data_IF_486962300796
#
_entry.id   IF_486962300796
#
_cell.length_a   1.000
_cell.length_b   1.000
_cell.length_c   1.000
_cell.angle_alpha   90.00
_cell.angle_beta   90.00
_cell.angle_gamma   90.00
#
_symmetry.space_group_name_H-M   'P 1'
#
loop_
_entity.id
_entity.type
_entity.pdbx_description
1 polymer ?
#
# COMPACT_ATOMS: atom_id res chain seq x y z
N UNK A 1 -30.88 20.28 -10.88
CA UNK A 1 -31.00 18.79 -9.96
C UNK A 1 -30.46 19.01 -8.70
N UNK A 2 -31.18 18.89 -7.41
CA UNK A 2 -30.64 18.66 -6.34
C UNK A 2 -30.38 17.59 -5.85
N UNK A 3 -29.16 16.76 -5.54
CA UNK A 3 -28.36 15.29 -5.28
C UNK A 3 -29.08 15.33 -3.92
N UNK A 4 -30.12 14.75 -3.81
CA UNK A 4 -30.63 14.46 -1.86
C UNK A 4 -29.77 12.94 -1.60
N UNK A 5 -28.69 13.40 -0.69
CA UNK A 5 -27.94 12.03 -0.64
C UNK A 5 -29.32 11.33 0.28
N UNK A 6 -28.78 10.03 0.82
CA UNK A 6 -29.28 9.17 1.43
C UNK A 6 -29.53 9.56 2.83
N UNK A 7 -30.98 9.22 3.57
CA UNK A 7 -30.88 10.03 5.09
C UNK A 7 -29.85 8.94 5.74
N UNK A 8 -29.43 7.73 5.36
CA UNK A 8 -28.61 7.08 6.28
C UNK A 8 -26.88 7.68 6.36
N UNK A 9 -26.69 8.60 4.81
CA UNK A 9 -25.46 9.16 5.08
C UNK A 9 -25.15 10.05 5.65
N UNK A 10 -26.35 11.59 6.01
CA UNK A 10 -26.70 12.62 6.91
C UNK A 10 -26.39 12.31 8.41
N UNK A 11 -24.64 12.45 8.26
CA UNK A 11 -24.23 12.04 9.93
C UNK A 11 -22.86 12.16 10.12
N UNK A 12 -22.64 13.11 10.60
CA UNK A 12 -21.18 13.41 11.13
C UNK A 12 -20.27 12.83 10.59
N UNK A 13 -20.01 11.72 11.01
CA UNK A 13 -19.03 10.39 11.04
C UNK A 13 -19.09 9.92 9.44
N UNK A 14 -19.83 10.07 8.77
CA UNK A 14 -19.89 9.56 7.15
C UNK A 14 -19.39 10.98 6.78
N UNK A 15 -19.41 11.82 6.77
CA UNK A 15 -19.62 13.27 6.04
C UNK A 15 -17.52 13.31 6.48
N UNK A 16 -17.15 13.36 7.64
CA UNK A 16 -15.73 12.83 8.01
C UNK A 16 -15.13 12.22 7.04
N UNK A 17 -15.52 11.21 7.07
CA UNK A 17 -15.10 9.89 6.24
C UNK A 17 -15.05 10.01 4.84
N UNK A 18 -16.05 10.90 4.22
CA UNK A 18 -16.08 11.13 2.85
C UNK A 18 -15.17 12.60 2.62
N UNK A 19 -15.27 12.94 3.33
CA UNK A 19 -13.91 14.59 3.42
C UNK A 19 -12.51 14.00 3.34
N UNK A 20 -12.11 13.13 4.13
CA UNK A 20 -10.86 12.57 4.26
C UNK A 20 -10.46 11.66 2.98
N UNK A 21 -12.03 10.99 2.73
CA UNK A 21 -11.40 10.09 1.61
C UNK A 21 -11.08 10.97 0.04
N UNK A 22 -11.72 12.22 0.23
CA UNK A 22 -11.76 13.08 -0.81
C UNK A 22 -10.31 14.08 -1.37
N UNK A 23 -10.17 14.39 0.37
CA UNK A 23 -8.90 15.05 0.12
C UNK A 23 -7.62 14.05 -0.18
N UNK A 24 -7.59 13.02 1.01
CA UNK A 24 -6.56 12.02 0.58
C UNK A 24 -6.33 11.35 -0.93
N UNK A 25 -7.20 11.19 -1.65
CA UNK A 25 -7.25 11.26 -2.78
C UNK A 25 -6.67 12.02 -4.09
N UNK A 26 -7.50 13.50 -3.81
CA UNK A 26 -6.47 14.40 -4.31
C UNK A 26 -5.23 14.61 -4.08
N UNK A 27 -4.96 14.69 -2.90
CA UNK A 27 -3.40 14.82 -2.76
C UNK A 27 -2.49 13.33 -3.70
N UNK A 28 -2.95 12.27 -3.38
CA UNK A 28 -2.53 11.25 -3.56
C UNK A 28 -2.00 11.55 -4.87
N UNK A 29 -2.91 11.88 -6.14
CA UNK A 29 -3.33 12.38 -7.64
C UNK A 29 -2.29 13.37 -8.08
N UNK A 30 -2.23 14.31 -6.65
CA UNK A 30 -1.22 15.30 -7.05
C UNK A 30 -0.01 15.27 -6.95
N UNK A 31 0.14 14.42 -5.64
CA UNK A 31 1.99 14.16 -5.37
C UNK A 31 2.59 13.33 -6.58
N UNK A 32 1.33 12.09 -6.74
CA UNK A 32 1.81 11.01 -7.83
C UNK A 32 2.40 11.71 -9.49
N UNK A 33 1.23 12.74 -9.85
CA UNK A 33 1.90 13.67 -11.54
C UNK A 33 3.04 14.18 -10.65
N UNK A 34 3.07 14.94 -9.28
CA UNK A 34 4.78 15.77 -9.01
C UNK A 34 5.57 14.52 -9.26
N UNK A 35 5.54 13.45 -8.51
CA UNK A 35 6.58 12.42 -8.57
C UNK A 35 6.98 11.71 -9.92
N UNK A 36 5.79 12.11 -11.14
CA UNK A 36 6.38 11.70 -12.40
C UNK A 36 7.17 13.00 -13.07
N UNK A 37 7.12 13.96 -12.67
CA UNK A 37 7.74 15.14 -13.42
C UNK A 37 8.82 15.34 -12.62
N UNK A 38 8.71 15.26 -11.61
CA UNK A 38 10.07 15.84 -11.19
C UNK A 38 11.08 14.25 -10.67
N UNK A 39 11.75 13.93 -11.00
CA UNK A 39 12.69 12.50 -10.94
C UNK A 39 13.59 12.93 -9.27
N UNK A 40 13.14 13.82 -8.38
CA UNK A 40 13.74 13.33 -7.29
C UNK A 40 13.36 12.13 -6.61
N UNK A 41 13.66 11.43 -6.47
CA UNK A 41 14.11 10.27 -5.75
C UNK A 41 13.94 10.06 -4.62
N UNK A 42 12.90 10.65 -3.74
CA UNK A 42 13.21 10.76 -2.31
C UNK A 42 12.70 9.41 -1.68
N UNK A 43 12.92 8.56 -1.02
CA UNK A 43 13.32 7.67 -0.42
C UNK A 43 11.54 8.17 0.84
N UNK A 44 11.72 8.76 1.36
CA UNK A 44 10.51 9.25 2.26
C UNK A 44 9.61 9.31 1.53
N UNK A 45 9.11 10.39 -0.13
CA UNK A 45 8.21 10.29 -0.73
C UNK A 45 7.51 9.44 -1.23
N UNK A 46 8.19 8.07 -1.49
CA UNK A 46 6.98 6.75 -1.99
C UNK A 46 6.30 6.34 -0.68
N UNK A 47 7.44 6.51 0.52
CA UNK A 47 6.47 6.02 1.74
C UNK A 47 5.00 6.96 1.72
N UNK A 48 4.90 8.06 1.51
CA UNK A 48 3.91 9.15 1.46
C UNK A 48 3.22 8.16 0.63
N UNK A 49 3.24 8.52 -0.39
CA UNK A 49 2.82 7.95 -1.43
C UNK A 49 1.90 7.09 -1.96
N UNK A 50 2.41 6.01 -1.93
CA UNK A 50 2.53 4.57 -1.61
C UNK A 50 1.59 3.91 -0.42
N UNK A 51 2.17 4.62 0.85
CA UNK A 51 1.38 3.86 1.75
C UNK A 51 0.67 4.81 2.65
N UNK A 52 1.10 5.97 3.31
CA UNK A 52 0.72 6.59 3.93
C UNK A 52 -0.43 7.00 4.07
N UNK A 53 -0.79 8.27 2.69
CA UNK A 53 -1.91 8.63 2.56
C UNK A 53 -2.90 7.75 1.76
N UNK A 54 -2.72 6.56 1.26
CA UNK A 54 -4.25 5.47 0.78
C UNK A 54 -4.74 4.45 1.91
N UNK A 55 -3.29 4.42 2.97
CA UNK A 55 -4.08 4.28 4.48
C UNK A 55 -4.95 5.18 4.55
N UNK A 56 -4.39 6.64 4.91
CA UNK A 56 -5.59 7.01 5.64
C UNK A 56 -6.90 7.58 4.45
N UNK A 57 -6.86 7.03 3.51
CA UNK A 57 -7.99 6.86 2.27
C UNK A 57 -8.77 6.04 2.71
N UNK A 58 -8.18 4.66 2.73
CA UNK A 58 -8.58 3.50 3.21
C UNK A 58 -9.57 3.81 4.74
N UNK A 59 -9.06 4.47 5.50
CA UNK A 59 -9.68 4.75 6.70
C UNK A 59 -11.00 5.69 6.69
N UNK A 60 -10.29 6.45 5.80
CA UNK A 60 -12.10 7.38 5.71
C UNK A 60 -13.35 6.79 4.88
N UNK A 61 -12.79 6.25 4.15
CA UNK A 61 -13.69 5.38 3.26
C UNK A 61 -14.54 4.30 3.86
N UNK A 62 -13.70 3.61 5.38
CA UNK A 62 -14.26 2.99 6.37
C UNK A 62 -14.85 3.89 7.20
N UNK A 63 -15.08 4.66 7.52
CA UNK A 63 -15.64 5.55 8.23
C UNK A 63 -16.96 5.88 7.98
N UNK A 64 -17.58 5.98 5.98
CA UNK A 64 -18.48 5.83 5.75
C UNK A 64 -19.16 4.75 6.11
N UNK A 65 -19.57 3.54 5.98
CA UNK A 65 -20.29 2.51 6.60
C UNK A 65 -20.34 2.44 7.96
N UNK A 66 -19.20 2.66 8.34
CA UNK A 66 -19.58 2.56 9.86
C UNK A 66 -20.42 3.66 10.94
N UNK A 67 -20.10 4.83 10.14
CA UNK A 67 -21.30 5.99 10.05
C UNK A 67 -22.78 6.17 9.59
N UNK A 68 -22.91 5.18 8.97
CA UNK A 68 -24.00 4.81 8.29
C UNK A 68 -24.84 3.89 9.67
N UNK A 69 -24.26 2.51 9.69
CA UNK A 69 -24.76 1.66 10.68
C UNK A 69 -24.72 2.29 12.02
N UNK A 70 -24.20 3.37 12.57
CA UNK A 70 -23.92 3.55 13.72
C UNK A 70 -25.60 4.73 13.66
N UNK A 71 -25.93 5.61 12.81
CA UNK A 71 -27.27 6.05 12.51
C UNK A 71 -27.86 5.47 12.50
N UNK A 72 -27.93 4.08 11.84
CA UNK A 72 -29.12 3.20 11.32
C UNK A 72 -29.54 2.54 13.25
N UNK A 73 -28.46 2.39 13.88
CA UNK A 73 -28.40 1.36 15.00
C UNK A 73 -29.50 2.57 16.02
N UNK A 74 -28.70 3.77 15.82
CA UNK A 74 -29.67 5.05 16.51
C UNK A 74 -31.00 5.15 16.41
N UNK A 75 -31.56 5.53 15.12
CA UNK A 75 -32.74 5.42 14.61
C UNK A 75 -33.50 4.57 15.67
N UNK A 76 -32.80 2.81 14.89
CA UNK A 76 -33.90 1.87 15.44
C UNK A 76 -34.20 1.46 17.10
N UNK A 77 -33.33 1.99 17.91
CA UNK A 77 -33.15 2.64 19.59
C UNK A 77 -34.21 3.38 19.69
N UNK A 78 -34.84 4.36 19.27
CA UNK A 78 -35.28 5.65 19.60
C UNK A 78 -36.47 5.54 18.81
N UNK A 79 -36.74 4.42 18.34
CA UNK A 79 -38.59 4.09 17.76
C UNK A 79 -38.89 5.15 16.96
N UNK A 80 -37.69 5.91 16.17
CA UNK A 80 -38.29 6.84 15.42
C UNK A 80 -37.61 6.25 13.71
N UNK A 81 -37.53 5.00 13.55
CA UNK A 81 -37.71 4.05 12.60
C UNK A 81 -38.55 3.85 11.88
N UNK A 82 -39.03 4.58 10.83
CA UNK A 82 -40.07 4.00 9.96
C UNK A 82 -39.78 2.59 9.21
N UNK A 83 -40.15 1.67 8.98
CA UNK A 83 -40.01 0.59 8.43
C UNK A 83 -39.64 0.64 7.08
N UNK A 84 -38.12 1.19 6.55
CA UNK A 84 -37.98 1.34 5.27
C UNK A 84 -37.60 -0.23 4.33
N UNK A 85 -38.77 0.04 3.48
CA UNK A 85 -38.79 -1.16 2.67
C UNK A 85 -37.13 -1.25 1.66
N UNK A 86 -37.24 -2.46 1.61
CA UNK A 86 -35.41 -2.53 0.50
C UNK A 86 -35.96 -1.59 0.16
N UNK A 87 -34.53 -0.75 -1.01
CA UNK A 87 -34.25 0.37 -1.84
C UNK A 87 -34.97 -0.35 -3.36
N UNK A 88 -35.74 0.35 -3.66
CA UNK A 88 -36.20 -0.19 -5.73
C UNK A 88 -35.41 0.41 -5.87
N UNK A 89 -34.61 -0.55 -7.10
CA UNK A 89 -33.83 -0.01 -7.95
C UNK A 89 -34.49 0.00 -9.32
N UNK A 90 -35.20 1.86 -9.24
CA UNK A 90 -35.92 1.43 -11.16
C UNK A 90 -34.40 2.38 -11.82
N UNK A 91 -34.37 1.54 -13.00
CA UNK A 91 -33.86 2.28 -13.60
C UNK A 91 -34.38 3.10 -15.12
N UNK A 92 -35.90 3.67 -14.99
CA UNK A 92 -36.52 4.75 -16.03
C UNK A 92 -36.70 5.80 -14.87
N UNK A 93 -35.65 5.54 -14.06
CA UNK A 93 -36.22 7.08 -12.97
C UNK A 93 -34.70 7.37 -13.22
N UNK A 94 -34.22 8.51 -13.83
CA UNK A 94 -33.28 9.64 -13.81
C UNK A 94 -32.65 9.76 -12.73
N UNK A 95 -32.86 9.63 -11.40
CA UNK A 95 -32.21 9.84 -10.08
C UNK A 95 -31.59 8.59 -10.18
N UNK A 96 -32.12 7.63 -10.28
CA UNK A 96 -31.50 5.96 -10.16
C UNK A 96 -30.66 5.84 -11.16
N UNK A 97 -30.61 6.27 -12.35
CA UNK A 97 -29.96 6.30 -13.65
C UNK A 97 -28.78 6.76 -13.35
N UNK A 98 -28.62 8.21 -12.91
CA UNK A 98 -27.80 9.02 -12.50
C UNK A 98 -26.48 8.59 -11.74
N UNK A 99 -27.32 8.21 -10.36
CA UNK A 99 -26.87 8.05 -9.28
C UNK A 99 -26.13 6.62 -9.81
N UNK A 100 -26.69 5.57 -10.55
CA UNK A 100 -25.90 4.45 -11.12
C UNK A 100 -24.82 4.44 -12.02
N UNK A 101 -24.86 5.89 -12.91
CA UNK A 101 -23.64 6.31 -13.84
C UNK A 101 -22.77 6.82 -13.07
N UNK A 102 -23.08 7.77 -11.74
CA UNK A 102 -21.93 8.37 -10.97
C UNK A 102 -21.27 6.98 -10.08
N UNK A 103 -21.82 6.13 -9.48
CA UNK A 103 -21.36 5.15 -8.60
C UNK A 103 -20.36 4.26 -9.80
N UNK A 104 -20.92 3.88 -10.93
CA UNK A 104 -19.94 2.79 -11.75
C UNK A 104 -19.16 3.56 -12.18
N UNK A 105 -19.07 4.80 -12.47
CA UNK A 105 -17.78 5.48 -13.02
C UNK A 105 -17.48 5.56 -12.17
N UNK A 106 -17.13 6.40 -11.32
CA UNK A 106 -16.88 6.45 -9.17
C UNK A 106 -16.10 5.23 -9.11
N UNK A 107 -16.74 3.93 -9.07
CA UNK A 107 -15.90 2.75 -8.77
C UNK A 107 -15.12 2.40 -9.60
N UNK A 108 -15.37 2.55 -11.09
CA UNK A 108 -14.04 2.60 -12.20
C UNK A 108 -13.12 3.18 -11.83
N UNK A 109 -12.65 4.34 -11.42
CA UNK A 109 -11.47 5.20 -11.36
C UNK A 109 -10.88 4.69 -10.06
N UNK A 110 -11.89 4.54 -9.49
CA UNK A 110 -11.59 4.04 -8.02
C UNK A 110 -10.51 3.08 -8.09
N UNK A 111 -11.19 2.10 -8.47
CA UNK A 111 -10.66 0.39 -8.83
C UNK A 111 -8.94 0.45 -9.81
N UNK A 112 -8.97 1.74 -10.71
CA UNK A 112 -8.17 1.73 -11.69
C UNK A 112 -7.23 2.55 -10.56
N UNK A 113 -7.57 3.56 -10.16
CA UNK A 113 -6.40 4.15 -9.11
C UNK A 113 -5.73 3.48 -8.04
N UNK A 114 -6.38 2.22 -7.57
CA UNK A 114 -6.27 1.49 -6.64
C UNK A 114 -5.27 0.65 -7.14
N UNK A 115 -5.69 -0.12 -8.50
CA UNK A 115 -4.68 -0.95 -9.22
C UNK A 115 -3.55 -0.65 -9.31
N UNK A 116 -3.35 0.87 -9.83
CA UNK A 116 -1.93 1.42 -10.04
C UNK A 116 -1.55 1.90 -8.78
N UNK A 117 -1.86 2.40 -7.76
CA UNK A 117 -1.35 2.49 -6.57
C UNK A 117 -0.72 1.15 -5.74
N UNK A 118 -1.14 -0.07 -6.10
CA UNK A 118 -0.61 -1.32 -5.56
C UNK A 118 0.23 -1.23 -6.39
N UNK A 119 0.27 -1.29 -7.37
CA UNK A 119 1.33 -2.15 -8.38
C UNK A 119 2.52 -0.73 -7.85
N UNK A 120 2.65 0.32 -8.02
CA UNK A 120 3.44 1.34 -7.80
C UNK A 120 3.99 0.62 -6.11
N UNK A 121 3.25 1.15 -5.03
CA UNK A 121 3.45 0.65 -3.34
C UNK A 121 4.24 -0.77 -3.63
N UNK A 122 4.04 -1.90 -4.49
CA UNK A 122 4.62 -3.58 -4.55
C UNK A 122 5.65 -3.02 -4.77
N UNK A 123 6.35 -2.49 -6.41
CA UNK A 123 7.82 -2.61 -6.50
C UNK A 123 8.68 -1.11 -6.03
N UNK A 124 7.96 0.13 -5.48
CA UNK A 124 8.67 0.77 -4.27
C UNK A 124 8.62 -0.22 -3.20
N UNK A 125 7.93 -0.69 -2.31
CA UNK A 125 8.52 -1.65 -1.52
C UNK A 125 9.55 -2.61 -1.64
N UNK A 126 9.84 -3.25 -2.75
CA UNK A 126 10.73 -4.15 -3.37
C UNK A 126 12.03 -3.59 -3.80
N UNK A 127 11.90 -2.28 -4.10
CA UNK A 127 13.13 -1.15 -4.34
C UNK A 127 14.11 -1.58 -2.88
N UNK A 128 15.42 -1.63 -3.96
CA UNK A 128 16.93 -1.05 -2.88
C UNK A 128 16.80 0.35 -1.99
N UNK A 129 16.09 1.11 -2.75
CA UNK A 129 15.64 2.56 -1.60
C UNK A 129 14.89 2.17 -0.63
N UNK A 130 13.97 1.61 -1.03
CA UNK A 130 12.84 1.19 0.49
C UNK A 130 13.62 0.34 1.65
N UNK A 131 14.43 -0.47 0.66
CA UNK A 131 14.99 -1.73 1.86
C UNK A 131 16.29 -0.59 2.96
N UNK A 132 17.14 -0.20 2.00
CA UNK A 132 18.25 0.50 2.33
C UNK A 132 18.33 1.45 3.04
N UNK A 133 17.11 2.35 2.90
CA UNK A 133 17.61 4.21 2.96
C UNK A 133 16.16 4.43 3.49
N UNK A 134 15.04 3.67 4.00
CA UNK A 134 14.16 4.23 4.70
C UNK A 134 14.23 3.76 6.21
N UNK A 135 14.85 2.96 6.76
CA UNK A 135 15.45 2.57 7.80
C UNK A 135 16.81 2.72 8.15
N UNK A 136 17.65 4.58 7.47
CA UNK A 136 18.59 4.10 7.60
C UNK A 136 20.07 4.17 8.75
N UNK A 137 19.03 4.12 10.28
CA UNK A 137 19.95 4.00 11.19
C UNK A 137 20.64 2.72 11.38
N UNK A 138 19.35 1.67 11.13
CA UNK A 138 19.34 0.13 11.58
C UNK A 138 20.37 -0.72 10.03
N UNK A 139 19.91 -0.10 8.72
CA UNK A 139 19.91 -0.52 7.45
C UNK A 139 21.28 -0.33 6.87
N UNK A 140 21.46 0.98 7.48
CA UNK A 140 22.83 1.67 6.70
C UNK A 140 23.70 1.33 6.38
N UNK A 141 24.52 -0.20 7.41
CA UNK A 141 26.02 -0.96 7.51
C UNK A 141 25.81 -2.17 5.88
N UNK A 142 24.23 -1.99 6.01
CA UNK A 142 23.74 -3.25 5.13
C UNK A 142 23.61 -2.87 3.82
N UNK A 143 23.04 -1.46 3.97
CA UNK A 143 22.80 -0.77 2.51
C UNK A 143 24.18 -0.24 1.46
N UNK A 144 25.47 0.19 2.96
CA UNK A 144 26.74 -0.09 2.29
C UNK A 144 27.48 -1.20 1.70
N UNK A 145 27.41 -2.77 2.58
CA UNK A 145 27.97 -3.55 1.92
C UNK A 145 27.29 -3.96 0.71
N UNK A 146 26.19 -3.89 0.23
CA UNK A 146 25.20 -4.06 -0.76
C UNK A 146 25.76 -3.07 -1.94
N UNK A 147 25.97 -1.97 -1.66
CA UNK A 147 26.87 -0.66 -2.54
C UNK A 147 28.39 -1.67 -3.09
N UNK A 148 29.18 -2.30 -2.41
CA UNK A 148 30.15 -2.15 -2.13
C UNK A 148 30.53 -4.09 -2.60
N UNK A 149 29.32 -4.50 -2.68
CA UNK A 149 29.43 -5.74 -3.23
C UNK A 149 29.16 -6.10 -4.98
N UNK A 150 29.53 -7.15 -5.45
CA UNK A 150 29.35 -7.67 -7.06
C UNK A 150 27.75 -7.38 -7.26
N UNK A 151 26.48 -7.76 -6.19
CA UNK A 151 25.39 -7.55 -6.53
C UNK A 151 24.46 -6.38 -6.39
N UNK A 152 25.65 -5.40 -6.85
CA UNK A 152 25.16 -3.48 -6.49
C UNK A 152 24.24 -3.40 -7.22
N UNK A 153 23.85 -3.70 -7.81
CA UNK A 153 23.08 -3.66 -9.17
C UNK A 153 22.05 -4.68 -9.52
N UNK A 154 21.96 -5.47 -8.56
CA UNK A 154 20.77 -6.60 -8.29
C UNK A 154 19.42 -6.30 -7.40
N UNK A 155 18.42 -6.07 -7.07
CA UNK A 155 17.45 -5.84 -6.40
C UNK A 155 17.59 -6.57 -4.63
N UNK A 156 17.09 -6.09 -3.95
CA UNK A 156 17.66 -6.95 -2.28
C UNK A 156 16.71 -7.67 -2.29
N UNK A 157 15.01 -8.02 -3.03
CA UNK A 157 14.73 -8.50 -3.23
C UNK A 157 14.72 -9.96 -3.83
N UNK A 158 15.57 -9.78 -4.97
CA UNK A 158 15.99 -11.22 -6.07
C UNK A 158 16.61 -11.94 -5.14
N UNK A 159 17.64 -11.52 -3.67
CA UNK A 159 18.39 -12.20 -2.82
C UNK A 159 17.48 -12.75 -2.07
N UNK A 160 16.56 -11.64 -1.42
CA UNK A 160 15.99 -11.95 -0.14
C UNK A 160 14.82 -12.32 0.12
N UNK A 161 13.88 -12.34 -0.68
CA UNK A 161 12.08 -12.47 -0.97
C UNK A 161 12.33 -13.82 -1.84
N UNK A 162 12.44 -15.15 -1.31
CA UNK A 162 11.98 -15.94 -2.64
C UNK A 162 10.54 -15.69 -3.67
N UNK A 163 11.05 -16.36 -4.91
CA UNK A 163 9.67 -16.34 -5.94
C UNK A 163 8.44 -16.64 -5.38
N UNK A 164 7.72 -16.25 -6.03
CA UNK A 164 6.22 -16.66 -5.69
C UNK A 164 5.47 -15.75 -4.67
N UNK A 165 4.38 -16.08 -4.91
CA UNK A 165 3.21 -15.52 -4.04
C UNK A 165 2.99 -15.64 -1.94
N UNK A 166 3.94 -17.06 -2.08
CA UNK A 166 3.98 -17.64 -0.55
C UNK A 166 4.77 -16.78 0.05
N UNK A 167 6.41 -16.90 -0.98
CA UNK A 167 7.59 -15.79 0.04
C UNK A 167 7.28 -14.60 -0.23
N UNK A 168 6.52 -14.02 -1.05
CA UNK A 168 6.09 -12.72 -0.59
C UNK A 168 5.26 -12.20 0.37
N UNK A 169 4.03 -13.32 0.37
CA UNK A 169 3.17 -12.48 1.97
C UNK A 169 4.21 -13.18 3.35
N UNK A 170 4.89 -14.41 3.35
CA UNK A 170 5.85 -14.12 4.40
C UNK A 170 6.78 -13.04 4.46
N UNK A 171 7.50 -12.49 3.84
CA UNK A 171 8.69 -11.44 3.20
C UNK A 171 7.71 -10.15 3.73
N UNK A 172 6.52 -9.83 3.62
CA UNK A 172 5.52 -8.89 3.99
C UNK A 172 5.36 -8.88 5.74
N UNK A 173 4.75 -9.68 5.89
CA UNK A 173 4.63 -10.18 7.69
C UNK A 173 5.78 -10.10 8.65
N UNK A 174 6.87 -10.39 7.81
CA UNK A 174 7.70 -10.91 8.72
C UNK A 174 8.55 -9.46 8.47
N UNK A 175 8.62 -8.03 7.60
CA UNK A 175 8.64 -7.45 7.37
C UNK A 175 7.85 -6.34 8.16
N UNK A 176 6.51 -6.51 8.55
CA UNK A 176 6.08 -5.80 9.55
C UNK A 176 6.40 -5.81 11.08
N UNK A 177 6.86 -6.92 11.21
CA UNK A 177 7.32 -7.41 12.89
C UNK A 177 9.46 -6.60 13.00
N UNK A 178 9.83 -6.47 12.05
CA UNK A 178 10.64 -5.40 11.77
C UNK A 178 10.79 -3.82 11.90
N UNK A 179 9.90 -3.81 10.91
CA UNK A 179 9.02 -2.17 11.24
C UNK A 179 8.82 -1.63 13.06
N UNK A 180 7.86 -2.84 13.39
CA UNK A 180 7.42 -2.43 14.81
C UNK A 180 8.76 -3.06 15.78
N UNK A 181 9.60 -3.89 15.64
CA UNK A 181 10.71 -3.69 16.19
C UNK A 181 11.84 -2.07 16.41
N UNK A 182 12.09 -1.97 15.27
CA UNK A 182 12.93 -0.74 14.87
C UNK A 182 11.36 0.53 15.45
N UNK A 183 10.25 0.98 15.62
CA UNK A 183 9.44 1.91 16.04
C UNK A 183 9.55 1.74 17.79
N UNK A 184 9.50 0.07 17.94
CA UNK A 184 9.44 -0.09 19.85
C UNK A 184 10.98 -0.17 20.00
N UNK A 185 12.34 0.25 19.33
CA UNK A 185 13.08 -0.06 19.57
C UNK A 185 13.30 -1.17 20.58
N UNK A 186 12.64 -2.40 20.13
CA UNK A 186 13.17 -4.10 20.81
C UNK A 186 13.94 -4.71 19.54
N UNK A 187 14.95 -4.20 19.13
CA UNK A 187 15.54 -5.28 17.70
C UNK A 187 16.84 -5.27 18.99
N UNK A 188 17.59 -6.39 18.43
CA UNK A 188 18.47 -6.90 19.96
C UNK A 188 20.26 -6.02 18.83
N UNK A 189 20.98 -5.54 19.88
CA UNK A 189 22.57 -4.92 19.31
C UNK A 189 23.63 -5.60 19.97
N UNK A 190 24.37 -6.39 19.05
CA UNK A 190 24.32 -5.91 17.57
C UNK A 190 23.23 -6.80 16.74
N UNK A 191 22.70 -6.56 15.71
CA UNK A 191 21.77 -7.22 14.99
C UNK A 191 22.26 -8.23 13.96
N UNK A 192 21.74 -9.66 14.79
CA UNK A 192 22.07 -10.52 13.72
C UNK A 192 22.37 -11.04 12.70
N UNK A 193 23.32 -11.42 11.77
CA UNK A 193 22.56 -11.87 10.47
C UNK A 193 21.71 -12.81 10.54
N UNK A 194 20.71 -12.82 10.10
CA UNK A 194 19.28 -13.20 9.92
C UNK A 194 20.02 -15.27 9.30
N UNK A 195 20.71 -15.54 8.93
CA UNK A 195 20.96 -15.97 8.26
C UNK A 195 21.01 -17.51 9.95
N UNK A 196 19.64 -18.25 10.16
CA UNK A 196 19.17 -19.37 10.39
C UNK A 196 19.24 -20.46 9.66
N UNK A 197 18.81 -20.26 7.77
CA UNK A 197 18.94 -21.18 7.03
C UNK A 197 19.04 -19.93 5.57
N UNK A 198 20.51 -20.62 5.10
CA UNK A 198 21.28 -19.50 3.89
C UNK A 198 20.51 -20.47 2.84
N UNK A 199 19.73 -21.15 2.83
CA UNK A 199 18.53 -21.89 2.06
C UNK A 199 17.17 -21.76 1.59
N UNK A 200 17.38 -21.94 0.08
CA UNK A 200 18.29 -22.52 -0.84
C UNK A 200 18.74 -21.19 -1.60
N UNK A 201 19.84 -21.25 -1.55
CA UNK A 201 20.79 -20.19 -2.24
C UNK A 201 21.33 -20.67 -3.65
N UNK A 202 20.94 -22.17 -4.11
CA UNK A 202 20.56 -22.81 -5.15
C UNK A 202 19.68 -22.21 -5.77
N UNK A 203 18.78 -22.22 -5.34
CA UNK A 203 17.57 -21.76 -6.41
C UNK A 203 17.31 -20.67 -7.04
N UNK A 204 18.45 -19.54 -5.62
CA UNK A 204 18.57 -18.04 -5.95
C UNK A 204 19.47 -18.09 -6.23
N UNK A 205 20.70 -18.37 -6.17
CA UNK A 205 22.11 -18.04 -7.18
C UNK A 205 21.86 -18.60 -8.20
N UNK A 206 21.42 -19.91 -8.70
CA UNK A 206 21.07 -20.49 -9.88
C UNK A 206 20.44 -19.75 -10.88
N UNK A 207 19.60 -19.06 -10.78
CA UNK A 207 18.85 -17.93 -11.94
C UNK A 207 20.11 -17.22 -12.62
N UNK A 208 21.25 -17.25 -11.86
CA UNK A 208 22.02 -16.01 -12.46
C UNK A 208 23.29 -16.58 -13.16
N UNK A 209 23.46 -17.53 -12.08
CA UNK A 209 25.15 -18.27 -11.77
C UNK A 209 24.73 -19.82 -11.91
N UNK A 210 25.12 -19.94 -13.31
CA UNK A 210 25.56 -21.65 -13.33
C UNK A 210 26.74 -22.44 -13.14
N UNK A 211 27.02 -23.05 -12.02
CA UNK A 211 28.01 -23.77 -11.45
C UNK A 211 29.04 -24.86 -12.12
N UNK A 212 27.94 -25.20 -13.30
CA UNK A 212 28.73 -25.85 -14.63
C UNK A 212 29.57 -25.09 -15.33
N UNK A 213 29.33 -23.66 -14.96
CA UNK A 213 30.18 -22.43 -16.52
C UNK A 213 31.03 -22.28 -15.47
N UNK A 214 32.45 -21.50 -15.62
CA UNK A 214 33.48 -21.04 -15.15
C UNK A 214 33.54 -19.53 -15.29
N UNK A 215 33.03 -18.62 -14.23
CA UNK A 215 33.49 -17.26 -14.65
C UNK A 215 34.41 -16.59 -14.02
N UNK A 216 35.68 -16.36 -14.96
CA UNK A 216 36.79 -15.97 -14.42
C UNK A 216 36.53 -14.15 -13.76
N UNK A 217 37.34 -14.05 -12.65
CA UNK A 217 37.17 -13.31 -12.10
C UNK A 217 37.98 -12.02 -12.54
N UNK A 218 37.56 -10.86 -13.24
CA UNK A 218 38.15 -9.79 -14.13
C UNK A 218 38.46 -9.12 -13.28
N UNK A 219 39.57 -8.88 -12.56
CA UNK A 219 40.66 -8.20 -12.03
C UNK A 219 40.04 -6.66 -12.48
N UNK A 220 39.49 -5.68 -12.16
CA UNK A 220 39.69 -4.31 -12.85
C UNK A 220 40.70 -3.46 -12.07
N UNK A 221 41.65 -3.76 -13.40
CA UNK A 221 43.16 -2.67 -12.95
C UNK A 221 42.46 -1.32 -13.60
#
# INVERSE_FOLDING_TARGET
MKLKLPHSTQNWVSLVGATIALISFFIIVFLFVISLTFDQGNAYLGIVIYIALPTILVIGLLLIPLGMWIKVRKEKKSGEGKEKDFPVIDFNDVRHRNAFMIFSIGSAIFLLASAVGSYEAFHYTESVEFCGKVCHSVMKPEYVAYQNSPHARVACVECHIGGGADWYMKSKLSGLRQVYAVLANTYSKPIPTPIKDLRPARETCEECHWPQKFYSRKLRL
#
